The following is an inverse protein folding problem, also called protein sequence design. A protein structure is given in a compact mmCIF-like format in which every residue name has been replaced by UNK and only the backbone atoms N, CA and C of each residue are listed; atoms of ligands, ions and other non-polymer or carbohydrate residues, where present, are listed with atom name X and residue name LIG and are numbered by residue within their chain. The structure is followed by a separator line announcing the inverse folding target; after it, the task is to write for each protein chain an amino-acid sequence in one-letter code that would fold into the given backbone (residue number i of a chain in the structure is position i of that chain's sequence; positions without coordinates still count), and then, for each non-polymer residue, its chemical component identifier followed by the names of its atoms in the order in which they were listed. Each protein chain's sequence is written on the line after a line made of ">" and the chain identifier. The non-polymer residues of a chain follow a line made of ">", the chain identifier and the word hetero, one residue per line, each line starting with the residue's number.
data_IF_667182826088
#
_entry.id   IF_667182826088
#
_cell.length_a   1.000
_cell.length_b   1.000
_cell.length_c   1.000
_cell.angle_alpha   90.00
_cell.angle_beta   90.00
_cell.angle_gamma   90.00
#
_symmetry.space_group_name_H-M   'P 1'
#
loop_
_entity.id
_entity.type
_entity.pdbx_description
1 polymer ?
#
# COMPACT_ATOMS: atom_id res chain seq x y z
N UNK A 1 0.40 10.59 7.99
CA UNK A 1 0.20 12.37 8.31
C UNK A 1 1.35 13.10 9.13
N UNK A 2 1.61 12.30 10.21
CA UNK A 2 2.94 12.53 11.33
C UNK A 2 4.56 12.27 10.34
N UNK A 3 4.81 11.05 9.60
CA UNK A 3 5.94 11.08 9.38
C UNK A 3 6.28 10.37 7.53
N UNK A 4 4.91 10.02 7.12
CA UNK A 4 4.72 9.98 5.65
C UNK A 4 4.90 11.44 5.24
N UNK A 5 3.97 12.62 5.41
CA UNK A 5 4.67 13.58 4.58
C UNK A 5 5.61 14.36 4.85
N UNK A 6 5.99 15.30 3.80
CA UNK A 6 7.17 16.18 4.59
C UNK A 6 6.89 17.54 4.88
N UNK A 7 5.31 17.51 5.36
CA UNK A 7 5.26 18.46 6.07
C UNK A 7 4.34 17.75 7.28
N UNK A 8 4.93 16.48 8.14
CA UNK A 8 3.87 15.99 8.94
C UNK A 8 5.48 16.41 10.14
N UNK A 9 5.01 16.18 11.56
CA UNK A 9 5.71 16.75 12.62
C UNK A 9 6.95 16.27 12.80
N UNK A 10 6.64 14.75 12.87
CA UNK A 10 8.04 13.98 13.00
C UNK A 10 8.86 13.79 11.28
N UNK A 11 8.42 14.11 10.57
CA UNK A 11 8.98 13.90 9.38
C UNK A 11 10.82 13.94 8.98
N UNK A 12 11.17 14.92 9.89
CA UNK A 12 12.91 15.62 10.31
C UNK A 12 13.54 15.30 11.69
N UNK A 13 12.32 14.38 12.11
CA UNK A 13 12.93 14.09 13.76
C UNK A 13 12.81 12.38 13.78
N UNK A 14 13.93 11.97 13.20
CA UNK A 14 13.92 10.43 13.46
C UNK A 14 14.05 9.75 14.57
N UNK A 15 14.27 10.37 15.87
CA UNK A 15 14.43 9.93 17.05
C UNK A 15 12.60 9.87 17.65
N UNK A 16 12.53 11.17 17.17
CA UNK A 16 10.58 11.05 17.80
C UNK A 16 9.82 10.35 16.66
N UNK A 17 10.24 10.20 15.53
CA UNK A 17 9.79 9.07 14.94
C UNK A 17 9.52 7.82 15.05
N UNK A 18 11.36 7.58 15.70
CA UNK A 18 11.21 6.15 15.85
C UNK A 18 10.62 5.73 17.46
N UNK A 19 10.31 6.83 18.28
CA UNK A 19 9.29 6.22 19.33
C UNK A 19 8.10 6.19 18.94
N UNK A 20 7.53 6.75 18.20
CA UNK A 20 6.21 7.17 17.20
C UNK A 20 5.89 5.47 16.58
N UNK A 21 6.70 5.06 16.17
CA UNK A 21 6.96 3.57 15.27
C UNK A 21 6.80 2.79 16.78
N UNK A 22 7.62 2.61 17.28
CA UNK A 22 7.81 1.86 18.25
C UNK A 22 6.15 1.86 19.47
N UNK A 23 6.04 2.57 19.85
CA UNK A 23 4.51 3.20 20.67
C UNK A 23 3.37 2.25 19.37
N UNK A 24 3.59 2.88 18.50
CA UNK A 24 2.31 2.42 17.48
C UNK A 24 2.41 0.92 17.40
N UNK A 25 3.63 -0.14 17.16
CA UNK A 25 3.62 -1.78 16.69
C UNK A 25 2.96 -2.00 18.39
N UNK A 26 3.75 -1.73 19.75
CA UNK A 26 3.20 -2.50 20.45
C UNK A 26 1.55 -2.26 20.76
N UNK A 27 1.25 -1.12 20.74
CA UNK A 27 -0.18 -0.75 20.45
C UNK A 27 -0.99 -1.28 19.52
N UNK A 28 -0.76 -1.89 18.38
CA UNK A 28 -0.95 -2.71 17.39
C UNK A 28 -1.01 -4.27 17.95
N UNK A 29 0.32 -4.38 18.43
CA UNK A 29 0.22 -6.50 18.98
C UNK A 29 -0.56 -6.70 19.84
N UNK A 30 -0.89 -5.29 20.93
CA UNK A 30 -2.13 -5.33 22.28
C UNK A 30 -3.24 -5.51 21.53
N UNK A 31 -3.91 -4.51 20.86
CA UNK A 31 -5.45 -4.48 19.98
C UNK A 31 -5.52 -5.84 19.09
N UNK A 32 -4.72 -6.44 18.69
CA UNK A 32 -4.50 -7.38 17.93
C UNK A 32 -4.80 -8.99 18.59
N UNK A 33 -4.68 -8.85 20.13
CA UNK A 33 -4.44 -10.21 21.30
C UNK A 33 -3.31 -10.73 20.61
N UNK A 34 -2.10 -10.19 20.22
CA UNK A 34 -0.96 -11.24 20.01
C UNK A 34 -0.33 -10.79 21.33
N UNK A 35 -0.27 -9.27 21.62
CA UNK A 35 0.98 -9.50 23.10
C UNK A 35 0.07 -10.05 24.07
N UNK A 36 0.86 -10.39 25.39
CA UNK A 36 -0.07 -10.62 26.98
C UNK A 36 0.29 -10.04 27.74
N UNK A 37 1.16 -8.53 27.49
CA UNK A 37 1.21 -7.69 27.93
C UNK A 37 -0.04 -6.37 27.96
N UNK A 38 -0.49 -5.98 29.11
CA UNK A 38 -1.20 -4.96 29.05
C UNK A 38 -0.70 -3.73 28.47
N UNK A 39 -1.45 -2.70 27.42
CA UNK A 39 -1.13 -1.79 26.96
C UNK A 39 -1.98 -1.07 27.28
N UNK A 40 -1.99 0.79 28.03
CA UNK A 40 -3.04 1.75 28.12
C UNK A 40 -3.37 2.23 26.94
N UNK A 41 -4.14 2.97 26.39
CA UNK A 41 -4.73 3.73 25.48
C UNK A 41 -3.44 4.63 25.17
N UNK A 42 -2.86 4.90 23.97
CA UNK A 42 -1.91 5.98 24.05
C UNK A 42 -2.56 7.64 23.55
N UNK A 43 -2.02 8.11 24.30
CA UNK A 43 -2.61 10.03 24.51
C UNK A 43 -2.94 10.33 22.66
N UNK A 44 -1.51 9.46 21.74
CA UNK A 44 -1.83 10.01 20.48
C UNK A 44 -2.67 9.44 19.65
N UNK A 45 -4.21 10.11 19.56
CA UNK A 45 -5.18 9.63 18.45
C UNK A 45 -4.74 8.93 17.58
N UNK A 46 -4.08 9.26 16.68
CA UNK A 46 -3.71 8.11 15.44
C UNK A 46 -3.55 7.07 15.66
N UNK A 47 -2.55 6.45 17.10
CA UNK A 47 -2.31 5.33 17.32
C UNK A 47 -3.66 5.12 18.51
N UNK A 48 -4.47 5.46 18.87
CA UNK A 48 -5.29 5.08 19.72
C UNK A 48 -6.30 4.76 18.90
N UNK A 49 -6.47 5.16 17.69
CA UNK A 49 -7.67 4.61 16.73
C UNK A 49 -7.47 3.55 16.12
N UNK A 50 -6.20 2.81 16.08
CA UNK A 50 -6.31 1.58 15.60
C UNK A 50 -7.03 0.45 16.51
N UNK A 51 -7.65 0.63 17.73
CA UNK A 51 -8.27 0.09 18.58
C UNK A 51 -9.21 -0.38 17.47
N UNK A 52 -10.25 0.55 17.26
CA UNK A 52 -11.01 0.15 16.02
C UNK A 52 -11.08 -0.74 15.25
N UNK A 53 -9.96 -0.90 14.49
CA UNK A 53 -9.53 -1.94 13.55
C UNK A 53 -8.67 -3.35 14.29
N UNK A 54 -8.26 -3.21 15.64
CA UNK A 54 -7.62 -4.18 16.15
C UNK A 54 -9.36 -5.07 16.58
N UNK A 55 -10.00 -4.11 17.53
CA UNK A 55 -11.71 -5.05 17.98
C UNK A 55 -12.13 -5.80 16.50
N UNK A 56 -12.71 -5.00 15.57
CA UNK A 56 -12.48 -5.75 14.37
C UNK A 56 -12.01 -6.98 13.74
N UNK A 57 -10.63 -6.69 13.91
CA UNK A 57 -10.12 -8.24 13.47
C UNK A 57 -10.17 -9.08 14.79
N UNK A 58 -10.29 -8.81 16.20
CA UNK A 58 -10.88 -9.82 16.95
C UNK A 58 -11.58 -10.46 16.92
N UNK A 59 -12.94 -9.76 16.46
CA UNK A 59 -13.90 -10.84 16.38
C UNK A 59 -14.36 -11.78 14.71
N UNK A 60 -13.32 -11.17 13.96
CA UNK A 60 -13.57 -11.70 12.89
C UNK A 60 -12.56 -12.93 12.41
N UNK A 61 -11.27 -12.50 12.69
CA UNK A 61 -10.10 -13.32 12.42
C UNK A 61 -9.44 -13.96 13.32
N UNK A 62 -8.92 -15.21 12.74
CA UNK A 62 -8.14 -16.62 13.88
C UNK A 62 -6.68 -15.89 14.26
N UNK A 63 -6.18 -16.50 15.20
CA UNK A 63 -4.94 -16.02 15.92
C UNK A 63 -3.84 -15.87 14.21
N UNK A 64 -3.77 -16.90 13.93
CA UNK A 64 -3.51 -16.54 12.52
C UNK A 64 -3.45 -16.07 11.65
N UNK A 65 -4.39 -15.17 11.62
CA UNK A 65 -4.69 -14.12 10.43
C UNK A 65 -4.12 -12.99 10.76
N UNK A 66 -4.78 -12.60 12.55
CA UNK A 66 -3.84 -11.21 12.78
C UNK A 66 -2.59 -11.31 13.10
N UNK A 67 -2.00 -12.33 13.25
CA UNK A 67 -0.03 -12.62 13.01
C UNK A 67 -0.23 -12.33 11.53
N UNK A 68 -0.49 -12.57 10.24
CA UNK A 68 -0.29 -11.50 9.11
C UNK A 68 -0.63 -10.54 8.68
N UNK A 69 -1.73 -10.21 9.93
CA UNK A 69 -2.18 -8.54 9.29
C UNK A 69 -0.75 -7.92 10.03
N UNK A 70 -0.56 -8.67 11.61
CA UNK A 70 0.41 -7.68 12.19
C UNK A 70 1.96 -7.88 11.21
N UNK A 71 2.01 -8.94 10.70
CA UNK A 71 3.58 -8.60 9.93
C UNK A 71 3.16 -7.71 8.37
N UNK A 72 2.08 -7.55 8.10
CA UNK A 72 2.16 -6.63 7.56
C UNK A 72 2.51 -5.06 7.62
N UNK A 73 1.40 -4.76 8.90
CA UNK A 73 1.63 -3.49 9.53
C UNK A 73 3.32 -3.32 10.12
N UNK A 74 4.09 -4.39 10.40
CA UNK A 74 5.81 -4.30 11.13
C UNK A 74 6.26 -3.80 10.03
N UNK A 75 6.10 -4.44 8.45
CA UNK A 75 6.74 -4.21 7.27
C UNK A 75 6.37 -2.78 6.81
N UNK A 76 5.34 -2.52 6.91
CA UNK A 76 4.73 -1.11 7.24
C UNK A 76 5.43 -0.38 7.51
N UNK A 77 5.81 -0.12 8.80
CA UNK A 77 6.45 0.12 9.31
C UNK A 77 8.26 0.15 9.36
N UNK A 78 8.75 -0.88 8.99
CA UNK A 78 10.12 -0.68 8.85
C UNK A 78 10.04 -0.45 7.64
N UNK A 79 9.22 -0.30 6.52
CA UNK A 79 9.94 -0.04 5.68
C UNK A 79 9.42 2.00 5.63
N UNK A 80 8.94 2.73 6.37
CA UNK A 80 8.73 3.84 6.25
C UNK A 80 9.96 4.68 7.53
N UNK A 81 10.61 3.52 7.96
CA UNK A 81 11.77 4.06 8.55
C UNK A 81 12.84 4.09 7.59
N UNK A 82 12.97 3.20 6.32
CA UNK A 82 13.97 3.55 5.32
C UNK A 82 13.26 4.22 4.24
N UNK A 83 12.37 4.15 4.44
CA UNK A 83 11.89 5.70 3.74
C UNK A 83 12.17 7.13 4.10
N UNK A 84 11.71 7.18 5.34
CA UNK A 84 12.24 8.57 6.31
C UNK A 84 13.68 8.74 6.26
N UNK A 85 14.63 7.31 6.05
CA UNK A 85 16.38 7.94 6.09
C UNK A 85 16.64 8.55 5.00
N UNK A 86 15.90 7.27 3.59
CA UNK A 86 16.25 8.13 2.01
C UNK A 86 15.67 9.26 2.23
N UNK A 87 15.08 9.77 2.82
CA UNK A 87 14.21 11.75 2.21
C UNK A 87 15.61 12.11 3.18
N UNK A 88 15.75 12.21 4.11
CA UNK A 88 16.79 12.90 4.95
C UNK A 88 18.01 12.82 4.32
N UNK A 89 18.81 11.87 3.52
CA UNK A 89 19.84 11.83 3.01
C UNK A 89 19.92 12.63 1.80
N UNK A 90 21.08 13.46 1.58
CA UNK A 90 21.29 14.08 0.33
C UNK A 90 21.61 13.78 -0.92
N UNK A 91 21.29 12.50 -0.68
CA UNK A 91 21.16 11.46 -2.31
C UNK A 91 20.07 11.17 -2.74
N UNK A 92 19.75 10.66 -3.83
CA UNK A 92 18.49 10.47 -3.99
C UNK A 92 18.65 8.79 -4.22
N UNK A 93 17.06 7.77 -3.72
CA UNK A 93 17.57 6.81 -3.93
C UNK A 93 18.02 5.93 -5.17
N UNK A 94 18.56 4.86 -5.06
CA UNK A 94 18.52 4.11 -6.71
C UNK A 94 16.99 3.57 -6.89
N UNK A 95 17.04 3.16 -8.14
CA UNK A 95 15.48 2.37 -8.79
C UNK A 95 15.09 1.59 -7.72
N UNK A 96 16.17 0.38 -7.27
CA UNK A 96 15.75 -1.11 -6.52
C UNK A 96 15.49 -0.20 -5.54
N UNK A 97 16.63 0.24 -4.76
CA UNK A 97 16.06 0.99 -3.21
C UNK A 97 14.85 1.50 -3.14
N UNK A 98 14.23 2.20 -4.30
CA UNK A 98 12.97 3.56 -4.20
C UNK A 98 11.89 2.03 -4.43
N UNK A 99 11.98 1.23 -5.14
CA UNK A 99 10.85 -0.31 -5.46
C UNK A 99 10.55 -0.61 -4.20
N UNK A 100 11.63 -1.08 -3.68
CA UNK A 100 11.63 -1.89 -1.98
C UNK A 100 11.32 -1.67 -1.26
N UNK A 101 11.40 -0.15 -1.24
CA UNK A 101 10.28 0.36 -0.19
C UNK A 101 9.22 0.99 -0.62
N UNK A 102 8.64 1.26 -1.77
CA UNK A 102 7.27 1.30 -2.08
C UNK A 102 6.33 0.16 -1.79
N UNK A 103 7.02 -0.81 -2.06
CA UNK A 103 6.37 -2.23 -1.97
C UNK A 103 5.54 -2.05 -0.21
N UNK A 104 6.70 -1.63 0.95
CA UNK A 104 6.32 -1.43 2.38
C UNK A 104 5.09 -0.70 2.33
N UNK A 105 5.65 0.60 1.87
CA UNK A 105 5.15 1.92 1.93
C UNK A 105 3.82 2.59 1.31
N UNK A 106 3.23 1.73 0.54
CA UNK A 106 1.74 1.56 0.06
C UNK A 106 0.65 1.29 0.61
N UNK A 107 1.36 0.08 2.26
CA UNK A 107 0.15 0.13 2.97
C UNK A 107 -0.60 -1.50 1.98
N UNK A 108 -0.82 -1.65 1.14
CA UNK A 108 -1.48 -2.20 0.46
C UNK A 108 -1.50 -4.12 0.57
N UNK A 109 -0.91 -4.48 1.20
CA UNK A 109 -0.33 -5.56 2.24
C UNK A 109 -1.33 -5.42 3.13
N UNK A 110 -1.74 -4.76 4.28
CA UNK A 110 -2.64 -4.30 5.36
C UNK A 110 -3.93 -4.25 4.71
N UNK A 111 -3.96 -3.62 3.65
CA UNK A 111 -5.72 -3.39 3.31
C UNK A 111 -6.00 -4.82 2.51
N UNK A 112 -5.07 -5.10 1.82
CA UNK A 112 -5.67 -6.64 1.28
C UNK A 112 -5.96 -8.22 2.51
N UNK A 113 -5.16 -7.87 3.19
CA UNK A 113 -5.51 -8.66 4.71
C UNK A 113 -6.79 -8.15 5.17
N UNK A 114 -7.06 -7.24 4.93
CA UNK A 114 -8.98 -6.91 5.22
C UNK A 114 -9.82 -6.71 4.28
N UNK A 115 -9.49 -7.28 3.07
CA UNK A 115 -10.75 -7.94 2.27
C UNK A 115 -11.65 -8.87 2.53
N UNK A 116 -11.39 -9.79 3.40
CA UNK A 116 -12.15 -10.87 3.18
C UNK A 116 -13.08 -10.44 4.93
N UNK A 117 -12.80 -9.38 5.39
CA UNK A 117 -13.64 -8.34 6.44
C UNK A 117 -14.74 -7.33 6.03
N UNK A 118 -14.03 -6.65 4.88
CA UNK A 118 -14.61 -5.77 3.61
C UNK A 118 -15.71 -6.51 2.94
N UNK A 119 -15.55 -7.83 2.85
CA UNK A 119 -16.54 -8.26 2.19
C UNK A 119 -18.26 -9.08 2.78
N UNK A 120 -17.58 -8.96 3.92
CA UNK A 120 -18.27 -9.65 4.66
C UNK A 120 -18.47 -11.27 4.94
N UNK A 121 -17.30 -11.71 4.76
CA UNK A 121 -17.24 -13.09 4.28
C UNK A 121 -16.21 -13.43 5.62
N UNK A 122 -16.51 -14.61 6.39
CA UNK A 122 -15.89 -15.39 6.81
C UNK A 122 -14.09 -15.75 6.17
N UNK A 123 -13.28 -15.68 7.20
CA UNK A 123 -11.78 -15.72 6.67
C UNK A 123 -11.81 -16.85 5.70
N UNK A 124 -10.52 -16.72 4.85
CA UNK A 124 -10.20 -17.96 3.89
C UNK A 124 -9.30 -18.66 5.39
N UNK A 125 -9.05 -20.20 4.94
CA UNK A 125 -8.05 -21.00 5.65
C UNK A 125 -6.92 -20.58 5.55
N UNK A 126 -6.11 -20.97 6.77
CA UNK A 126 -4.53 -20.45 6.75
C UNK A 126 -3.66 -20.97 5.32
N UNK A 127 -4.35 -22.01 5.28
CA UNK A 127 -3.36 -22.77 3.94
C UNK A 127 -3.25 -22.34 3.07
N UNK A 128 -4.82 -21.24 2.79
CA UNK A 128 -4.85 -20.44 1.03
C UNK A 128 -4.75 -19.12 1.13
N UNK A 129 -5.15 -18.33 2.62
CA UNK A 129 -3.93 -17.29 2.26
C UNK A 129 -2.48 -17.08 2.67
N UNK A 130 -1.89 -18.08 2.98
CA UNK A 130 -0.78 -18.23 3.22
C UNK A 130 0.18 -19.30 1.70
N UNK A 131 -0.68 -19.16 1.03
CA UNK A 131 -0.37 -19.80 -0.39
C UNK A 131 0.38 -18.75 -1.03
N UNK A 132 1.96 -19.28 -1.47
CA UNK A 132 3.00 -18.65 -2.26
C UNK A 132 2.24 -17.53 -4.03
N UNK A 133 1.23 -18.79 -4.60
CA UNK A 133 0.16 -17.45 -5.28
C UNK A 133 -0.09 -16.30 -4.52
N UNK A 134 -0.98 -16.50 -3.68
CA UNK A 134 -1.97 -15.12 -2.79
C UNK A 134 -0.47 -14.35 -2.58
N UNK A 135 0.64 -14.76 -1.71
CA UNK A 135 1.40 -13.22 -1.99
C UNK A 135 1.75 -12.61 -3.34
N UNK A 136 1.65 -13.47 -4.35
CA UNK A 136 2.59 -13.01 -5.45
C UNK A 136 1.08 -12.12 -6.19
N UNK A 137 -0.54 -12.22 -6.00
CA UNK A 137 -1.23 -11.48 -5.95
C UNK A 137 -1.62 -10.23 -5.22
N UNK A 138 -0.70 -10.19 -3.90
CA UNK A 138 -0.77 -8.65 -3.56
C UNK A 138 -0.04 -8.32 -3.62
N UNK A 139 1.25 -8.66 -3.92
CA UNK A 139 2.65 -7.81 -4.34
C UNK A 139 2.41 -7.54 -5.88
N UNK A 140 1.20 -8.18 -6.88
CA UNK A 140 0.92 -7.05 -7.93
C UNK A 140 0.12 -6.55 -7.89
N UNK A 141 -1.16 -6.13 -6.73
CA UNK A 141 -1.94 -5.31 -6.55
C UNK A 141 -1.46 -4.57 -6.04
N UNK A 142 -0.02 -4.68 -5.49
CA UNK A 142 1.11 -3.41 -4.71
C UNK A 142 1.20 -2.45 -6.02
N UNK A 143 1.97 -3.45 -6.68
CA UNK A 143 2.77 -2.97 -7.80
C UNK A 143 1.40 -1.79 -8.68
N UNK A 144 0.27 -1.94 -8.59
CA UNK A 144 -0.83 -1.47 -10.08
C UNK A 144 -0.74 -0.18 -8.76
N UNK A 145 -0.99 -0.55 -7.97
CA UNK A 145 -1.60 0.83 -6.75
C UNK A 145 -0.59 1.93 -7.06
N UNK A 146 0.94 1.31 -6.20
CA UNK A 146 2.11 2.76 -6.15
C UNK A 146 2.29 3.28 -7.29
N UNK A 147 2.49 2.95 -8.99
CA UNK A 147 2.87 3.08 -9.78
C UNK A 147 1.55 3.67 -10.64
N UNK A 148 0.83 3.19 -10.86
CA UNK A 148 -0.86 4.00 -10.65
C UNK A 148 -0.51 5.81 -9.94
N UNK A 149 -0.07 5.26 -9.09
CA UNK A 149 0.07 6.48 -7.83
C UNK A 149 1.33 7.40 -8.48
N UNK A 150 2.55 6.81 -8.34
CA UNK A 150 3.43 7.73 -9.06
C UNK A 150 3.25 8.66 -10.49
N UNK A 151 2.53 7.97 -11.20
CA UNK A 151 2.18 8.41 -12.40
C UNK A 151 0.80 9.76 -12.39
N UNK A 152 -0.09 9.55 -11.31
CA UNK A 152 -0.78 10.26 -11.23
C UNK A 152 -0.73 11.64 -10.73
N UNK A 153 0.28 11.48 -9.55
CA UNK A 153 0.78 12.06 -8.63
C UNK A 153 2.33 12.94 -8.99
N UNK A 154 2.88 12.83 -10.05
CA UNK A 154 3.90 13.96 -10.44
C UNK A 154 3.87 15.10 -10.62
N UNK A 155 2.67 15.57 -10.83
CA UNK A 155 2.09 17.17 -10.77
C UNK A 155 2.78 17.73 -9.45
N UNK A 156 1.67 17.21 -8.69
CA UNK A 156 1.92 17.57 -7.20
C UNK A 156 2.85 17.54 -6.46
N UNK A 157 4.08 16.25 -6.59
CA UNK A 157 5.28 15.71 -6.17
C UNK A 157 5.88 16.74 -6.71
N UNK A 158 5.86 17.31 -7.97
CA UNK A 158 7.29 17.98 -8.34
C UNK A 158 6.78 20.00 -7.48
N UNK A 159 5.56 19.57 -7.59
CA UNK A 159 5.27 21.38 -6.66
C UNK A 159 6.05 21.51 -5.86
N UNK A 160 5.23 20.12 -4.95
CA UNK A 160 5.79 20.02 -3.99
C UNK A 160 7.45 19.76 -3.07
N UNK A 161 8.35 19.85 -4.42
CA UNK A 161 10.01 19.19 -4.65
C UNK A 161 10.20 17.98 -3.84
N UNK A 162 8.98 17.27 -3.94
CA UNK A 162 8.96 15.67 -3.24
C UNK A 162 8.95 14.93 -4.51
N UNK A 163 10.76 15.19 -5.44
CA UNK A 163 11.18 14.43 -6.07
C UNK A 163 11.84 12.84 -6.20
N UNK A 164 11.49 11.95 -5.57
CA UNK A 164 12.04 11.06 -5.30
C UNK A 164 10.64 9.92 -4.92
N UNK A 165 10.25 10.07 -6.13
CA UNK A 165 9.37 9.41 -7.51
C UNK A 165 9.81 8.78 -8.43
N UNK A 166 8.95 7.45 -9.13
CA UNK A 166 9.19 6.41 -10.21
C UNK A 166 9.42 7.72 -11.44
N UNK A 167 8.55 8.27 -11.25
CA UNK A 167 9.06 9.65 -13.16
C UNK A 167 10.47 10.30 -12.88
N UNK A 168 10.40 10.29 -11.92
CA UNK A 168 11.85 11.42 -11.91
C UNK A 168 13.04 10.61 -12.03
N UNK A 169 13.17 9.73 -11.10
CA UNK A 169 13.98 8.34 -11.04
C UNK A 169 14.21 7.80 -12.55
N UNK A 170 13.23 7.65 -13.37
CA UNK A 170 13.60 6.96 -14.63
C UNK A 170 13.96 8.21 -15.77
N UNK A 171 13.29 9.68 -15.51
CA UNK A 171 13.76 10.66 -16.51
C UNK A 171 15.44 10.72 -16.04
N UNK A 172 15.87 10.89 -14.58
CA UNK A 172 17.27 11.09 -14.87
C UNK A 172 18.46 10.15 -15.32
N UNK A 173 17.41 8.72 -15.51
CA UNK A 173 18.53 7.59 -16.13
C UNK A 173 18.39 7.84 -17.20
N UNK A 174 17.38 7.95 -17.98
CA UNK A 174 16.65 7.89 -19.49
C UNK A 174 16.61 9.09 -20.75
N UNK A 175 16.56 10.26 -19.47
CA UNK A 175 16.63 11.69 -20.31
C UNK A 175 15.35 11.79 -21.03
N UNK A 176 14.51 11.08 -20.96
CA UNK A 176 13.25 10.84 -21.90
C UNK A 176 12.27 10.74 -20.31
N UNK A 177 11.18 12.00 -20.81
CA UNK A 177 9.97 11.73 -19.89
C UNK A 177 9.01 10.85 -20.22
N UNK A 178 8.64 10.74 -22.25
CA UNK A 178 7.73 9.60 -22.48
C UNK A 178 8.25 8.32 -22.67
N UNK A 179 9.31 8.01 -22.58
CA UNK A 179 9.85 6.69 -21.94
C UNK A 179 9.97 6.35 -20.88
N UNK A 180 9.77 7.36 -19.54
CA UNK A 180 9.56 7.03 -17.98
C UNK A 180 8.06 6.92 -17.78
N UNK A 181 7.43 7.53 -18.81
CA UNK A 181 6.38 7.17 -18.24
C UNK A 181 5.54 5.96 -19.21
N UNK A 182 5.83 5.60 -20.59
CA UNK A 182 6.12 4.38 -21.53
C UNK A 182 6.37 3.25 -20.26
N UNK A 183 7.64 3.11 -19.49
CA UNK A 183 8.22 2.29 -18.82
C UNK A 183 6.95 1.61 -17.08
N UNK A 184 6.22 2.44 -17.35
CA UNK A 184 5.53 2.24 -15.94
C UNK A 184 4.52 2.31 -16.29
N UNK A 185 3.63 2.27 -17.28
CA UNK A 185 2.57 1.86 -18.11
C UNK A 185 2.67 0.60 -18.52
N UNK A 186 4.09 0.26 -18.46
CA UNK A 186 4.31 -1.56 -19.40
C UNK A 186 4.07 -1.91 -18.04
N UNK A 187 5.22 -1.99 -16.67
CA UNK A 187 5.08 -2.34 -15.47
C UNK A 187 3.67 -2.44 -14.76
N UNK A 188 2.50 -1.31 -15.02
CA UNK A 188 1.49 -1.94 -14.27
C UNK A 188 0.52 -2.89 -15.49
N UNK A 189 0.67 -2.79 -16.79
CA UNK A 189 0.48 -3.93 -17.88
C UNK A 189 0.41 -5.26 -17.28
N UNK A 190 2.05 -5.46 -16.92
CA UNK A 190 2.74 -6.86 -17.11
C UNK A 190 2.22 -7.10 -15.51
N UNK A 191 2.05 -6.44 -14.71
CA UNK A 191 1.50 -6.61 -13.13
C UNK A 191 0.31 -7.05 -13.52
N UNK A 192 -1.11 -6.70 -13.94
CA UNK A 192 -2.00 -6.69 -14.03
C UNK A 192 -1.95 -8.59 -14.97
N UNK A 193 -1.40 -8.78 -15.67
CA UNK A 193 -1.08 -9.94 -16.60
C UNK A 193 -0.83 -11.09 -15.76
N UNK A 194 0.25 -10.57 -15.07
CA UNK A 194 0.90 -11.42 -14.09
C UNK A 194 -0.36 -11.91 -13.00
N UNK A 195 -0.97 -10.79 -12.73
CA UNK A 195 -2.03 -10.69 -11.74
C UNK A 195 -2.76 -11.78 -11.64
N UNK A 196 -3.11 -11.69 -12.96
CA UNK A 196 -4.82 -12.80 -13.34
C UNK A 196 -4.40 -13.76 -14.07
N UNK A 197 -3.30 -14.54 -14.45
CA UNK A 197 -2.65 -15.49 -14.73
C UNK A 197 -2.29 -16.68 -13.34
N UNK A 198 -2.16 -15.49 -12.04
CA UNK A 198 -1.76 -16.30 -10.97
C UNK A 198 -3.22 -16.54 -10.09
N UNK A 199 -3.89 -15.57 -10.23
CA UNK A 199 -5.15 -15.78 -10.05
C UNK A 199 -6.54 -16.77 -10.40
N UNK A 200 -5.73 -16.62 -11.60
CA UNK A 200 -6.45 -17.90 -12.53
C UNK A 200 -5.88 -19.70 -11.79
N UNK A 201 -4.45 -19.63 -11.85
CA UNK A 201 -3.96 -20.55 -11.20
C UNK A 201 -4.63 -21.00 -9.64
N UNK A 202 -4.45 -20.09 -8.72
CA UNK A 202 -5.11 -20.37 -7.20
C UNK A 202 -5.96 -20.47 -7.26
N UNK A 203 -6.96 -20.00 -8.18
CA UNK A 203 -7.87 -20.53 -8.21
C UNK A 203 -8.76 -22.02 -8.75
N UNK A 204 -7.93 -22.11 -9.90
CA UNK A 204 -8.24 -23.63 -10.19
C UNK A 204 -7.56 -24.72 -9.11
N UNK A 205 -6.52 -24.18 -8.22
CA UNK A 205 -5.87 -25.29 -7.18
C UNK A 205 -6.89 -25.91 -6.44
N UNK A 206 -7.04 -24.58 -5.94
CA UNK A 206 -8.58 -24.57 -4.60
C UNK A 206 -9.82 -24.74 -5.28
N UNK A 207 -10.25 -25.31 -6.51
CA UNK A 207 -11.12 -25.73 -7.25
C UNK A 207 -12.07 -26.75 -6.56
N UNK A 208 -11.62 -27.29 -6.57
CA UNK A 208 -12.30 -28.86 -5.64
C UNK A 208 -13.12 -28.61 -4.24
N UNK A 209 -13.54 -27.36 -3.73
CA UNK A 209 -13.96 -27.20 -2.45
C UNK A 209 -14.11 -25.88 -2.57
N UNK A 210 -15.66 -26.10 -3.30
CA UNK A 210 -17.13 -24.74 -3.34
C UNK A 210 -16.71 -23.79 -2.40
N UNK A 211 -16.81 -24.27 -1.28
CA UNK A 211 -16.69 -22.96 0.10
C UNK A 211 -15.54 -21.93 0.12
N UNK A 212 -14.16 -23.19 -0.26
CA UNK A 212 -12.89 -22.56 -0.02
C UNK A 212 -12.74 -21.46 -1.32
N UNK A 213 -13.56 -22.02 -2.95
CA UNK A 213 -12.99 -21.29 -3.95
C UNK A 213 -14.38 -19.47 -4.55
N UNK A 214 -15.58 -20.40 -3.40
CA UNK A 214 -16.44 -19.03 -3.24
C UNK A 214 -15.53 -17.62 -2.84
N UNK A 215 -14.79 -17.79 -1.75
CA UNK A 215 -14.08 -16.98 -0.35
C UNK A 215 -12.72 -16.15 -1.26
N UNK A 216 -12.45 -17.53 -2.06
CA UNK A 216 -11.17 -17.16 -2.44
C UNK A 216 -11.43 -16.42 -4.06
N UNK A 217 -11.71 -16.52 -4.69
CA UNK A 217 -12.73 -15.85 -5.67
C UNK A 217 -13.20 -14.08 -5.15
N UNK A 218 -13.91 -14.22 -4.17
CA UNK A 218 -14.17 -13.23 -3.58
C UNK A 218 -13.04 -12.28 -3.06
N UNK A 219 -11.92 -13.06 -2.42
CA UNK A 219 -10.69 -12.30 -2.22
C UNK A 219 -9.75 -11.40 -3.48
N UNK A 220 -9.74 -12.52 -4.34
CA UNK A 220 -9.06 -11.73 -5.59
C UNK A 220 -10.09 -10.84 -5.96
N UNK A 221 -11.20 -10.73 -6.01
CA UNK A 221 -11.81 -9.53 -6.61
C UNK A 221 -12.04 -8.39 -6.04
N UNK A 222 -11.90 -8.52 -4.23
CA UNK A 222 -11.60 -7.30 -3.66
C UNK A 222 -9.76 -6.84 -3.84
N UNK A 223 -9.31 -7.50 -4.57
CA UNK A 223 -7.81 -7.40 -4.81
C UNK A 223 -8.04 -6.57 -6.26
N UNK A 224 -8.59 -6.68 -6.80
CA UNK A 224 -9.15 -6.30 -8.56
C UNK A 224 -10.09 -4.77 -7.82
N UNK A 225 -10.67 -5.06 -7.40
CA UNK A 225 -11.47 -3.39 -6.63
C UNK A 225 -10.08 -2.68 -5.64
N UNK A 226 -9.08 -3.16 -5.31
CA UNK A 226 -8.29 -2.27 -4.55
C UNK A 226 -7.48 -1.49 -5.91
N UNK A 227 -7.28 -1.96 -6.42
CA UNK A 227 -6.10 -1.36 -8.33
C UNK A 227 -7.44 -0.51 -8.45
N UNK A 228 -9.07 -1.21 -8.86
CA UNK A 228 -9.64 0.32 -10.17
C UNK A 228 -10.34 0.84 -9.42
N UNK A 229 -10.22 0.58 -7.46
CA UNK A 229 -11.21 1.81 -6.85
C UNK A 229 -9.35 2.81 -6.57
N UNK A 230 -8.42 2.40 -6.55
CA UNK A 230 -7.52 3.75 -6.53
C UNK A 230 -7.06 4.78 -7.62
N UNK A 231 -7.77 3.36 -8.88
CA UNK A 231 -7.40 4.65 -9.99
C UNK A 231 -8.85 5.35 -10.17
N UNK A 232 -9.97 4.89 -10.17
CA UNK A 232 -11.01 5.97 -10.07
C UNK A 232 -10.92 6.64 -8.96
N UNK A 233 -10.45 6.76 -7.84
CA UNK A 233 -10.07 7.54 -6.55
C UNK A 233 -9.17 8.69 -6.76
N UNK A 234 -8.03 8.16 -7.57
CA UNK A 234 -6.87 9.45 -8.27
C UNK A 234 -7.57 10.03 -9.65
N UNK A 235 -8.09 9.66 -10.18
CA UNK A 235 -8.75 10.15 -11.01
C UNK A 235 -9.78 11.87 -11.15
N UNK A 236 -10.60 10.86 -9.32
CA UNK A 236 -11.41 12.26 -9.11
C UNK A 236 -11.31 12.95 -8.11
N UNK A 237 -9.97 12.67 -6.76
CA UNK A 237 -9.57 13.69 -5.59
C UNK A 237 -9.27 14.37 -6.30
N UNK A 238 -9.50 15.44 -5.44
CA UNK A 238 -8.61 17.17 -5.91
C UNK A 238 -7.01 16.84 -5.48
N UNK A 239 -7.06 15.79 -4.89
CA UNK A 239 -5.05 15.45 -4.22
C UNK A 239 -4.03 15.68 -5.42
N UNK A 240 -4.45 15.15 -6.30
CA UNK A 240 -3.45 15.14 -7.68
C UNK A 240 -3.63 16.25 -8.66
N UNK A 241 -4.86 16.99 -8.45
CA UNK A 241 -5.32 17.96 -9.81
C UNK A 241 -5.60 17.42 -11.31
N UNK A 242 -5.48 16.04 -11.18
CA UNK A 242 -6.02 15.00 -12.25
C UNK A 242 -7.52 15.40 -12.80
N UNK A 243 -7.72 15.51 -13.97
CA UNK A 243 -9.41 16.28 -14.85
C UNK A 243 -9.88 16.84 -13.84
N UNK A 244 -8.78 17.99 -13.12
CA UNK A 244 -9.51 19.64 -13.26
C UNK A 244 -8.94 20.52 -13.68
N UNK A 245 -10.23 21.25 -14.45
CA UNK A 245 -9.49 22.52 -14.60
C UNK A 245 -9.03 23.37 -14.22
N UNK A 246 -7.36 23.51 -14.89
CA UNK A 246 -6.74 24.31 -13.77
C UNK A 246 -6.91 25.73 -14.00
N UNK A 247 -6.82 25.85 -12.40
CA UNK A 247 -7.10 27.28 -12.25
C UNK A 247 -6.08 28.43 -12.61
N UNK A 248 -6.15 29.22 -13.94
CA UNK A 248 -5.77 30.30 -14.80
C UNK A 248 -4.11 29.78 -14.71
N UNK A 249 -3.48 29.59 -16.00
CA UNK A 249 -2.29 29.97 -16.14
C UNK A 249 -1.47 28.29 -16.48
N UNK A 250 -1.97 27.30 -16.15
CA UNK A 250 -1.48 26.50 -16.64
C UNK A 250 -1.94 25.65 -18.03
N UNK A 251 -0.93 25.18 -18.70
CA UNK A 251 -1.00 24.40 -20.12
C UNK A 251 -2.46 23.43 -20.00
N UNK A 252 -3.32 23.20 -20.93
CA UNK A 252 -4.47 22.43 -21.12
C UNK A 252 -3.36 21.54 -22.04
N UNK A 253 -3.99 20.04 -21.50
CA UNK A 253 -3.85 18.65 -22.00
C UNK A 253 -5.47 18.08 -22.24
N UNK A 254 -5.72 18.20 -22.93
CA UNK A 254 -7.25 17.48 -23.11
C UNK A 254 -6.80 15.97 -23.66
N UNK A 255 -7.90 14.92 -22.70
CA UNK A 255 -7.48 13.94 -22.95
C UNK A 255 -8.24 13.40 -24.33
N UNK A 256 -7.95 13.63 -25.97
CA UNK A 256 -8.57 12.93 -26.79
C UNK A 256 -8.40 11.52 -26.61
#
# INVERSE_FOLDING_TARGET
>A
IEIDAEVGRLSNDLHAAQRFRADTLQYMQYCLGLSREYCPVPENRIIAFFKVLGDAALETYTFEQRELLLKELEFFMETSEVEQRTRLSEDLPTMDQYITCRMGTSAVGVTSAFNEYSEGLAPLPAHVINDPEMRIIWDETNIIVWAVNDLLSLKKEVQQQTVDSLVPLLYRKFGNLDLAVSLIVEAVQKAVQNFDRVAERLTNKYSADEKIAVKLRAHIDANRYNCTGNLYWSLRTGRYGVCQKSIVGGVLIALE
#
